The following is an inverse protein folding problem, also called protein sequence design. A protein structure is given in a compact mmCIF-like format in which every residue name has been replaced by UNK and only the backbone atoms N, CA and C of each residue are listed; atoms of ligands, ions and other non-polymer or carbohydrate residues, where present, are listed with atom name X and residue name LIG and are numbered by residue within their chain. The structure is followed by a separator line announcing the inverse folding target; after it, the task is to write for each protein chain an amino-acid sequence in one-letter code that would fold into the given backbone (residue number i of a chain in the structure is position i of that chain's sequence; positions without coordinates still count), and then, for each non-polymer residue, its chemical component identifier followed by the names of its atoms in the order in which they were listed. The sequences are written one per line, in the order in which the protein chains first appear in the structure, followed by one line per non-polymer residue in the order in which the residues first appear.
data_IF_867398372947
#
_entry.id   IF_867398372947
#
_cell.length_a   1.000
_cell.length_b   1.000
_cell.length_c   1.000
_cell.angle_alpha   90.00
_cell.angle_beta   90.00
_cell.angle_gamma   90.00
#
_symmetry.space_group_name_H-M   'P 1'
#
loop_
_entity.id
_entity.type
_entity.pdbx_description
1 polymer ?
#
# COMPACT_ATOMS: atom_id res chain seq x y z
N UNK A 1 39.48 -32.65 -36.43
CA UNK A 1 38.79 -31.37 -36.23
C UNK A 1 37.26 -31.32 -35.81
N UNK A 2 37.17 -32.39 -34.39
CA UNK A 2 36.05 -32.65 -33.67
C UNK A 2 35.99 -32.14 -32.36
N UNK A 3 36.77 -31.43 -31.75
CA UNK A 3 37.32 -31.24 -30.73
C UNK A 3 37.08 -29.65 -30.45
N UNK A 4 37.30 -28.41 -31.42
CA UNK A 4 37.33 -27.36 -31.47
C UNK A 4 35.79 -26.77 -31.62
N UNK A 5 34.93 -27.70 -32.10
CA UNK A 5 33.52 -27.07 -32.44
C UNK A 5 32.61 -27.19 -30.96
N UNK A 6 33.01 -28.01 -30.36
CA UNK A 6 32.25 -28.39 -29.04
C UNK A 6 33.13 -27.24 -27.91
N UNK A 7 34.33 -26.67 -28.01
CA UNK A 7 34.48 -25.29 -27.32
C UNK A 7 34.16 -24.47 -27.30
N UNK A 8 33.63 -24.12 -28.66
CA UNK A 8 33.17 -22.70 -29.57
C UNK A 8 31.58 -22.89 -29.02
N UNK A 9 30.56 -23.46 -28.87
CA UNK A 9 29.24 -24.01 -28.42
C UNK A 9 29.36 -23.24 -26.83
N UNK A 10 30.16 -24.04 -26.10
CA UNK A 10 30.42 -23.73 -24.85
C UNK A 10 30.15 -21.97 -24.41
N UNK A 11 31.12 -21.70 -25.04
CA UNK A 11 31.42 -20.02 -24.61
C UNK A 11 30.15 -19.00 -24.96
N UNK A 12 28.93 -19.49 -26.22
CA UNK A 12 28.01 -18.93 -26.31
C UNK A 12 27.25 -18.67 -25.42
N UNK A 13 26.53 -19.79 -24.39
CA UNK A 13 25.81 -20.08 -23.46
C UNK A 13 26.17 -19.54 -22.37
N UNK A 14 26.88 -19.02 -21.92
CA UNK A 14 27.68 -18.69 -20.82
C UNK A 14 27.45 -17.15 -20.54
N UNK A 15 27.69 -16.13 -21.79
CA UNK A 15 27.30 -14.68 -21.70
C UNK A 15 25.95 -14.30 -22.00
N UNK A 16 24.79 -15.33 -21.96
CA UNK A 16 23.50 -14.83 -21.89
C UNK A 16 22.67 -14.62 -20.45
N UNK A 17 23.33 -15.83 -19.59
CA UNK A 17 22.90 -15.54 -18.75
C UNK A 17 23.03 -14.34 -17.12
N UNK A 18 23.65 -13.59 -17.81
CA UNK A 18 24.34 -12.60 -16.57
C UNK A 18 23.29 -11.33 -16.60
N UNK A 19 21.97 -11.16 -17.69
CA UNK A 19 21.01 -9.93 -17.86
C UNK A 19 20.04 -10.20 -17.18
N UNK A 20 19.77 -11.64 -16.88
CA UNK A 20 18.46 -11.88 -16.19
C UNK A 20 18.24 -11.44 -14.30
N UNK A 21 19.18 -10.85 -13.99
CA UNK A 21 20.07 -10.74 -12.15
C UNK A 21 19.92 -9.19 -11.81
N UNK A 22 19.19 -8.42 -12.78
CA UNK A 22 18.58 -7.21 -12.28
C UNK A 22 17.17 -7.08 -11.69
N UNK A 23 17.36 -7.83 -10.42
CA UNK A 23 16.15 -7.52 -9.39
C UNK A 23 15.82 -5.96 -9.39
N UNK A 24 14.55 -5.68 -9.70
CA UNK A 24 14.11 -4.71 -9.94
C UNK A 24 14.63 -3.59 -8.39
N UNK A 25 14.38 -2.40 -8.53
CA UNK A 25 14.82 -1.33 -7.90
C UNK A 25 13.86 -1.78 -6.77
N UNK A 26 13.46 -2.52 -5.79
CA UNK A 26 12.34 -2.00 -4.60
C UNK A 26 12.64 -1.09 -4.70
N UNK A 27 11.68 0.20 -5.11
CA UNK A 27 11.14 1.41 -4.85
C UNK A 27 10.61 1.29 -3.88
N UNK A 28 10.64 2.05 -2.43
CA UNK A 28 9.71 1.66 -1.73
C UNK A 28 8.50 2.88 -2.42
N UNK A 29 6.96 1.95 -1.93
CA UNK A 29 6.29 2.49 -2.35
C UNK A 29 6.12 4.00 -1.82
N UNK A 30 5.30 4.82 -2.65
CA UNK A 30 5.09 5.76 -2.19
C UNK A 30 2.95 6.09 -1.36
N UNK A 31 3.94 5.70 0.24
CA UNK A 31 2.41 5.72 0.78
C UNK A 31 1.72 6.64 1.03
N UNK A 32 2.21 7.82 0.39
CA UNK A 32 1.24 8.76 0.75
C UNK A 32 0.06 9.10 -0.66
N UNK A 33 0.46 8.98 -1.75
CA UNK A 33 0.00 8.65 -2.82
C UNK A 33 -1.29 7.40 -2.42
N UNK A 34 -2.91 8.02 -2.38
CA UNK A 34 -3.44 7.20 -2.08
C UNK A 34 -4.12 5.95 -2.93
N UNK A 35 -3.50 6.18 -4.21
CA UNK A 35 -3.78 5.10 -5.50
C UNK A 35 -3.20 4.22 -5.30
N UNK A 36 -1.69 4.23 -4.23
CA UNK A 36 -1.29 2.68 -4.04
C UNK A 36 -2.02 2.40 -2.69
N UNK A 37 -2.89 2.58 -2.00
CA UNK A 37 -3.58 2.15 -1.30
C UNK A 37 -4.91 1.40 -2.06
N UNK A 38 -5.34 1.90 -2.79
CA UNK A 38 -6.37 1.76 -3.76
C UNK A 38 -6.66 0.73 -4.47
N UNK A 39 -5.14 0.54 -5.26
CA UNK A 39 -5.00 -1.11 -5.60
C UNK A 39 -5.26 -2.23 -5.12
N UNK A 40 -5.28 -2.35 -3.71
CA UNK A 40 -6.23 -3.19 -2.99
C UNK A 40 -7.90 -3.20 -2.35
N UNK A 41 -7.56 -1.77 -2.01
CA UNK A 41 -8.32 -1.60 -1.12
C UNK A 41 -9.93 -0.55 -1.59
N UNK A 42 -9.50 -0.76 -3.16
CA UNK A 42 -10.95 -0.04 -4.11
C UNK A 42 -12.03 -0.89 -4.01
N UNK A 43 -12.06 -1.77 -3.78
CA UNK A 43 -13.32 -2.72 -4.01
C UNK A 43 -13.89 -3.60 -2.26
N UNK A 44 -12.90 -3.16 -1.40
CA UNK A 44 -12.91 -3.51 -0.19
C UNK A 44 -14.76 -2.71 0.53
N UNK A 45 -15.43 -3.40 1.03
CA UNK A 45 -16.28 -2.74 1.76
C UNK A 45 -16.14 -1.72 3.32
N UNK A 46 -16.21 -0.15 3.33
CA UNK A 46 -16.15 -0.01 4.11
C UNK A 46 -16.58 0.41 5.61
N UNK A 47 -16.63 -0.59 6.17
CA UNK A 47 -17.14 -1.18 7.55
C UNK A 47 -17.93 0.13 8.38
N UNK A 48 -18.92 -0.40 9.28
CA UNK A 48 -18.68 1.00 10.34
C UNK A 48 -17.87 0.99 11.24
N UNK A 49 -17.44 1.47 12.04
CA UNK A 49 -16.71 1.41 13.17
C UNK A 49 -16.86 0.42 14.08
N UNK A 50 -16.65 -0.41 14.83
CA UNK A 50 -16.71 -1.62 15.61
C UNK A 50 -17.36 -0.50 16.89
N UNK A 51 -16.91 0.81 17.40
CA UNK A 51 -16.78 1.25 18.84
C UNK A 51 -18.33 2.61 17.89
N UNK A 52 -19.64 2.52 18.75
CA UNK A 52 -20.94 3.05 17.74
C UNK A 52 -20.67 4.65 18.23
N UNK A 53 -19.59 4.81 18.97
CA UNK A 53 -19.44 6.55 19.50
C UNK A 53 -18.32 7.00 18.53
N UNK A 54 -17.76 6.13 17.46
CA UNK A 54 -17.19 6.34 16.66
C UNK A 54 -17.45 6.97 15.27
N UNK A 55 -17.48 8.05 14.47
CA UNK A 55 -18.08 8.39 13.34
C UNK A 55 -17.82 7.95 12.48
N UNK A 56 -18.64 7.45 11.87
CA UNK A 56 -18.08 6.70 10.00
C UNK A 56 -17.78 8.21 8.72
N UNK A 57 -16.75 7.68 8.77
CA UNK A 57 -15.93 8.91 7.97
C UNK A 57 -16.31 8.50 6.41
N UNK A 58 -16.22 7.23 5.86
CA UNK A 58 -16.23 7.14 4.83
C UNK A 58 -17.65 6.85 4.15
N UNK A 59 -18.27 7.03 2.99
CA UNK A 59 -19.38 6.88 2.26
C UNK A 59 -19.18 4.99 1.26
N UNK A 60 -20.06 4.75 1.38
CA UNK A 60 -19.76 3.19 0.43
C UNK A 60 -19.09 3.23 -0.60
N UNK A 61 -19.28 4.64 -1.02
CA UNK A 61 -18.69 4.58 -2.62
C UNK A 61 -17.10 4.64 -2.61
N UNK A 62 -16.83 5.17 -1.92
CA UNK A 62 -15.04 5.88 -1.56
C UNK A 62 -15.24 7.02 -0.81
N UNK A 63 -16.40 8.00 -0.49
CA UNK A 63 -15.57 8.91 -0.71
C UNK A 63 -15.87 9.44 1.03
N UNK A 64 -15.42 10.85 1.37
CA UNK A 64 -15.61 11.33 2.73
C UNK A 64 -16.54 11.75 3.25
N UNK A 65 -16.99 11.57 4.50
CA UNK A 65 -18.47 12.15 4.75
C UNK A 65 -18.01 13.32 4.97
N UNK A 66 -17.00 14.37 5.03
CA UNK A 66 -16.88 15.89 5.40
C UNK A 66 -15.67 15.91 4.30
N UNK A 67 -15.59 16.71 3.47
CA UNK A 67 -14.99 17.29 2.18
C UNK A 67 -13.59 17.42 2.51
N UNK A 68 -13.71 18.28 3.77
CA UNK A 68 -12.24 18.98 4.52
C UNK A 68 -11.35 17.62 4.41
N UNK A 69 -11.65 16.29 4.61
CA UNK A 69 -11.04 14.99 4.51
C UNK A 69 -10.44 14.86 3.06
N UNK A 70 -10.58 14.95 2.37
CA UNK A 70 -10.44 14.85 0.70
C UNK A 70 -9.03 15.47 0.47
N UNK A 71 -8.41 16.10 1.59
CA UNK A 71 -7.50 17.08 1.42
C UNK A 71 -5.88 15.80 1.88
N UNK A 72 -6.77 15.01 2.89
CA UNK A 72 -5.79 14.07 3.77
C UNK A 72 -5.30 12.60 2.81
N UNK A 73 -4.37 12.26 2.75
CA UNK A 73 -4.06 10.61 2.29
C UNK A 73 -4.13 9.48 3.33
N UNK A 74 -4.39 8.52 2.80
CA UNK A 74 -5.20 7.48 3.74
C UNK A 74 -4.40 7.26 5.03
N UNK A 75 -2.63 7.41 4.96
CA UNK A 75 -1.73 7.43 5.97
C UNK A 75 -1.77 8.58 6.94
N UNK A 76 -3.01 9.75 6.38
CA UNK A 76 -2.25 10.74 7.74
C UNK A 76 -3.36 10.46 8.67
N UNK A 77 -4.47 9.35 8.12
CA UNK A 77 -5.07 8.65 9.48
C UNK A 77 -4.85 7.39 9.58
N UNK A 78 -4.36 6.60 8.72
CA UNK A 78 -4.12 5.52 8.80
C UNK A 78 -2.42 5.23 9.22
N UNK A 79 -1.78 6.25 10.62
CA UNK A 79 -0.61 6.12 10.55
C UNK A 79 0.42 4.76 10.77
N UNK A 80 -0.34 3.82 11.23
CA UNK A 80 -0.08 2.60 11.68
C UNK A 80 0.42 2.32 10.33
N UNK A 81 0.58 2.11 9.13
CA UNK A 81 1.12 1.97 8.01
C UNK A 81 2.46 2.37 7.01
N UNK A 82 2.99 1.67 7.88
CA UNK A 82 4.38 2.01 7.53
C UNK A 82 4.94 1.28 6.25
N UNK A 83 4.50 0.31 5.85
CA UNK A 83 4.83 -0.65 4.96
C UNK A 83 4.12 -1.17 3.84
N UNK A 84 4.87 -1.74 2.99
CA UNK A 84 3.53 -2.69 2.15
C UNK A 84 4.71 -4.39 1.56
N UNK A 85 3.81 -5.23 2.29
CA UNK A 85 2.93 -5.60 2.69
C UNK A 85 2.61 -5.31 4.06
N UNK A 86 1.27 -5.13 4.27
CA UNK A 86 1.60 -4.57 6.01
C UNK A 86 1.61 -5.22 7.00
N UNK A 87 2.47 -4.64 8.47
CA UNK A 87 2.46 -5.45 8.96
C UNK A 87 1.08 -6.21 9.90
N UNK A 88 1.43 -7.15 10.35
CA UNK A 88 0.81 -8.42 10.91
C UNK A 88 -0.14 -7.60 12.12
N UNK A 89 -1.67 -7.53 12.16
CA UNK A 89 -2.08 -7.08 13.40
C UNK A 89 -2.78 -5.41 12.92
N UNK A 90 -2.56 -4.99 11.87
CA UNK A 90 -3.24 -3.40 11.86
C UNK A 90 -4.52 -3.52 11.33
N UNK A 91 -5.30 -4.30 10.91
CA UNK A 91 -6.20 -4.70 10.80
C UNK A 91 -7.52 -4.01 11.56
N UNK A 92 -8.55 -3.35 11.41
CA UNK A 92 -9.34 -3.43 11.88
C UNK A 92 -8.95 -2.21 13.68
N UNK A 93 -7.53 -1.59 13.34
CA UNK A 93 -6.96 -0.66 14.03
C UNK A 93 -7.46 0.53 13.75
N UNK A 94 -8.40 1.09 15.11
CA UNK A 94 -8.96 2.50 15.03
C UNK A 94 -7.82 3.54 14.96
N UNK A 95 -8.45 4.64 14.11
CA UNK A 95 -7.52 5.98 13.66
C UNK A 95 -7.42 6.17 14.80
N UNK A 96 -6.50 7.68 14.93
CA UNK A 96 -6.30 8.92 15.87
C UNK A 96 -7.05 10.22 15.56
N UNK A 97 -8.44 10.44 15.89
CA UNK A 97 -8.86 11.69 15.69
C UNK A 97 -7.73 13.16 15.91
N UNK A 98 -7.15 12.98 17.45
CA UNK A 98 -6.79 13.77 17.97
C UNK A 98 -5.71 14.85 17.66
N UNK A 99 -4.99 13.61 16.16
CA UNK A 99 -3.77 14.52 15.29
C UNK A 99 -4.03 15.69 14.95
N UNK A 100 -5.63 15.88 14.65
CA UNK A 100 -5.84 17.39 14.20
C UNK A 100 -7.29 17.54 14.93
N UNK A 101 -7.88 16.59 15.74
CA UNK A 101 -9.17 17.37 16.36
C UNK A 101 -8.47 17.50 18.11
N UNK A 102 -9.39 18.36 18.96
CA UNK A 102 -9.32 18.70 20.05
C UNK A 102 -9.72 17.38 21.29
N UNK A 103 -10.45 16.39 20.19
CA UNK A 103 -10.82 15.32 20.48
C UNK A 103 -11.62 14.28 19.55
N UNK A 104 -11.76 13.03 19.81
CA UNK A 104 -12.87 12.55 18.83
C UNK A 104 -13.98 13.05 18.99
N UNK A 105 -14.11 13.44 17.67
CA UNK A 105 -15.35 14.28 16.85
C UNK A 105 -16.73 13.07 17.53
N UNK A 106 -18.05 13.83 17.53
CA UNK A 106 -19.22 13.29 17.88
C UNK A 106 -20.76 13.38 16.35
N UNK A 107 -21.17 12.38 16.13
CA UNK A 107 -22.03 12.42 14.84
C UNK A 107 -23.19 13.01 15.23
N UNK A 108 -23.16 14.26 16.30
CA UNK A 108 -24.39 14.72 17.01
C UNK A 108 -24.87 15.85 15.46
#
# INVERSE_FOLDING_TARGET
MTTARKLLTALSVATLISLLGMGSPLLAEDLSDNETCLECHADEPRAAPDNPDMPRIHNEDGSFTVEDHEMWSCIDCHDMITEIPHPEGVDGQAVNCENCHEGTPTME
#
